data_IF_933037505637
#
_entry.id   IF_933037505637
#
_cell.length_a   1.000
_cell.length_b   1.000
_cell.length_c   1.000
_cell.angle_alpha   90.00
_cell.angle_beta   90.00
_cell.angle_gamma   90.00
#
_symmetry.space_group_name_H-M   'P 1'
#
loop_
_entity.id
_entity.type
_entity.pdbx_description
1 polymer ?
#
# COMPACT_ATOMS: atom_id res chain seq x y z
N UNK A 1 -33.37 16.65 -26.22
CA UNK A 1 -32.73 16.13 -24.77
C UNK A 1 -31.14 15.38 -25.38
N UNK A 2 -30.55 16.04 -24.88
CA UNK A 2 -28.68 16.33 -24.97
C UNK A 2 -28.19 14.70 -24.39
N UNK A 3 -27.73 14.17 -25.62
CA UNK A 3 -27.16 12.46 -25.36
C UNK A 3 -26.01 12.90 -24.75
N UNK A 4 -24.93 13.88 -25.57
CA UNK A 4 -23.35 13.80 -24.73
C UNK A 4 -23.73 13.93 -23.22
N UNK A 5 -24.27 15.11 -22.93
CA UNK A 5 -24.58 15.23 -20.96
C UNK A 5 -24.98 14.10 -20.66
N UNK A 6 -25.66 13.44 -20.81
CA UNK A 6 -26.09 12.11 -20.42
C UNK A 6 -24.93 10.59 -20.24
N UNK A 7 -23.55 11.24 -21.43
CA UNK A 7 -22.92 10.01 -21.17
C UNK A 7 -21.32 10.48 -20.49
N UNK A 8 -21.40 11.83 -20.25
CA UNK A 8 -20.55 12.68 -19.49
C UNK A 8 -20.82 12.21 -17.58
N UNK A 9 -21.98 12.35 -17.62
CA UNK A 9 -22.71 11.53 -16.07
C UNK A 9 -22.13 10.54 -16.23
N UNK A 10 -22.72 9.26 -17.28
CA UNK A 10 -22.04 7.98 -16.99
C UNK A 10 -20.88 8.01 -16.91
N UNK A 11 -20.13 8.24 -17.45
CA UNK A 11 -18.28 8.49 -17.17
C UNK A 11 -17.67 8.69 -15.65
N UNK A 12 -18.72 9.98 -15.30
CA UNK A 12 -18.10 10.57 -14.14
C UNK A 12 -18.45 9.50 -12.84
N UNK A 13 -19.91 8.66 -13.22
CA UNK A 13 -20.11 7.86 -12.51
C UNK A 13 -19.16 6.30 -12.32
N UNK A 14 -18.58 6.21 -13.58
CA UNK A 14 -18.02 5.20 -13.85
C UNK A 14 -16.59 5.03 -13.52
N UNK A 15 -16.06 6.83 -13.23
CA UNK A 15 -14.69 6.98 -12.77
C UNK A 15 -14.77 6.71 -11.57
N UNK A 16 -15.65 7.13 -11.00
CA UNK A 16 -15.97 7.72 -8.96
C UNK A 16 -15.82 5.84 -8.80
N UNK A 17 -16.54 5.07 -9.34
CA UNK A 17 -16.79 3.31 -8.98
C UNK A 17 -15.23 2.93 -9.22
N UNK A 18 -14.81 3.25 -9.84
CA UNK A 18 -12.99 2.34 -10.59
C UNK A 18 -12.16 3.44 -9.22
N UNK A 19 -12.49 4.84 -9.09
CA UNK A 19 -11.79 5.25 -7.99
C UNK A 19 -12.09 4.57 -6.50
N UNK A 20 -13.28 4.24 -6.12
CA UNK A 20 -13.41 3.40 -5.00
C UNK A 20 -13.29 1.79 -4.85
N UNK A 21 -13.47 1.21 -6.36
CA UNK A 21 -13.09 -0.04 -6.05
C UNK A 21 -11.77 -0.30 -5.97
N UNK A 22 -10.50 0.71 -6.48
CA UNK A 22 -8.90 0.94 -6.04
C UNK A 22 -8.91 1.28 -5.15
N UNK A 23 -9.55 2.23 -4.01
CA UNK A 23 -9.53 2.03 -3.32
C UNK A 23 -9.43 0.81 -1.90
N UNK A 24 -10.56 0.30 -2.25
CA UNK A 24 -11.42 -1.16 -2.01
C UNK A 24 -10.15 -2.09 -1.99
N UNK A 25 -9.27 -2.40 -1.10
CA UNK A 25 -8.19 -3.17 -0.70
C UNK A 25 -8.72 -4.49 -0.83
N UNK A 26 -9.12 -5.35 -1.46
CA UNK A 26 -9.70 -6.61 -1.51
C UNK A 26 -8.53 -7.76 -1.79
N UNK A 27 -8.06 -7.68 -0.72
CA UNK A 27 -7.14 -8.47 -0.07
C UNK A 27 -5.74 -9.11 -1.02
N UNK A 28 -5.20 -8.29 -1.99
CA UNK A 28 -4.56 -7.76 -3.29
C UNK A 28 -2.95 -7.43 -2.33
N UNK A 29 -1.57 -8.29 -2.08
CA UNK A 29 -0.58 -7.53 -1.65
C UNK A 29 -0.16 -6.69 -2.83
N UNK A 30 0.21 -5.18 -2.01
CA UNK A 30 0.07 -3.53 -2.18
C UNK A 30 0.88 -3.53 -1.64
N UNK A 31 2.18 -2.86 -2.05
CA UNK A 31 3.11 -1.96 -1.29
C UNK A 31 2.56 -0.98 -0.58
N UNK A 32 1.62 -0.25 -0.78
CA UNK A 32 0.79 0.91 -0.19
C UNK A 32 -0.29 -0.35 1.05
N UNK A 33 0.03 -1.08 1.59
CA UNK A 33 -0.06 -1.97 2.82
C UNK A 33 0.77 -1.86 3.53
N UNK A 34 2.61 -1.59 3.60
CA UNK A 34 3.31 -1.54 4.11
C UNK A 34 4.04 -0.11 4.13
N UNK A 35 3.88 0.67 3.34
CA UNK A 35 4.44 2.14 3.09
C UNK A 35 3.86 3.04 4.37
N UNK A 36 2.87 3.10 4.53
CA UNK A 36 2.02 3.63 5.98
C UNK A 36 2.85 3.38 7.48
N UNK A 37 3.40 1.96 7.95
CA UNK A 37 4.10 1.59 8.51
C UNK A 37 5.35 2.10 9.04
N UNK A 38 4.85 2.72 10.13
CA UNK A 38 6.20 2.71 10.85
C UNK A 38 6.81 2.03 11.89
N UNK A 39 8.58 2.14 11.85
CA UNK A 39 9.14 1.04 11.37
C UNK A 39 10.03 1.88 12.78
N UNK A 40 10.78 1.84 13.98
CA UNK A 40 11.54 1.86 15.07
C UNK A 40 13.24 1.44 14.65
N UNK A 41 13.84 2.63 13.65
CA UNK A 41 15.43 1.78 13.44
C UNK A 41 15.86 2.56 14.41
N UNK A 42 16.83 1.44 14.16
CA UNK A 42 18.33 2.31 15.01
C UNK A 42 18.37 3.85 14.80
N UNK A 43 18.09 4.75 14.04
CA UNK A 43 18.69 5.93 13.42
C UNK A 43 17.35 6.89 14.16
N UNK A 44 16.22 5.84 14.24
CA UNK A 44 15.06 7.03 14.64
C UNK A 44 13.59 6.32 13.99
N UNK A 45 12.51 6.86 14.06
CA UNK A 45 11.49 6.46 13.46
C UNK A 45 11.44 7.11 12.14
N UNK A 46 11.17 5.93 11.10
CA UNK A 46 11.39 6.08 9.87
C UNK A 46 10.02 5.08 9.05
N UNK A 47 9.84 5.39 7.75
CA UNK A 47 8.87 4.83 7.11
C UNK A 47 9.64 3.15 6.64
N UNK A 48 8.89 1.96 6.45
CA UNK A 48 8.99 0.42 5.52
C UNK A 48 9.91 1.70 3.79
N UNK A 49 9.61 1.77 3.59
CA UNK A 49 10.05 2.53 2.04
C UNK A 49 11.36 2.85 2.17
N UNK A 50 11.95 3.62 3.51
CA UNK A 50 12.84 4.01 3.71
C UNK A 50 14.18 3.26 4.19
N UNK A 51 13.30 2.11 5.07
CA UNK A 51 14.19 0.98 5.43
C UNK A 51 14.35 -0.04 4.64
N UNK A 52 13.71 0.05 4.14
CA UNK A 52 13.36 -1.76 3.17
C UNK A 52 12.92 -1.49 1.91
N UNK A 53 13.41 -2.66 0.77
CA UNK A 53 12.90 -2.28 -0.28
C UNK A 53 11.48 -3.61 -0.41
N UNK A 54 10.53 -2.42 -0.92
CA UNK A 54 9.40 -3.72 -0.65
C UNK A 54 9.21 -4.03 -2.39
N UNK A 55 8.65 -5.04 -2.87
CA UNK A 55 8.14 -5.26 -3.88
C UNK A 55 6.94 -6.64 -4.07
N UNK A 56 6.24 -6.87 -4.86
CA UNK A 56 4.98 -7.31 -5.09
C UNK A 56 5.78 -8.51 -5.41
N UNK A 57 5.34 -9.82 -5.17
CA UNK A 57 5.60 -10.81 -5.64
C UNK A 57 4.87 -11.48 -6.71
N UNK A 58 3.66 -11.92 -6.17
CA UNK A 58 2.46 -12.38 -6.47
C UNK A 58 1.36 -11.63 -6.07
N UNK A 59 -0.39 -11.85 -6.00
CA UNK A 59 -1.45 -11.10 -5.56
C UNK A 59 -1.32 -10.89 -4.03
N UNK A 60 -0.85 -12.10 -3.17
CA UNK A 60 -0.94 -12.62 -1.64
C UNK A 60 0.41 -11.80 -0.80
N UNK A 61 1.74 -12.04 -1.72
CA UNK A 61 2.88 -11.98 -1.43
C UNK A 61 3.62 -11.10 -1.41
N UNK A 62 4.19 -10.54 -0.38
CA UNK A 62 4.70 -8.98 -0.32
C UNK A 62 5.91 -9.13 -0.06
N UNK A 63 6.85 -9.47 -0.59
CA UNK A 63 8.33 -9.30 -0.34
C UNK A 63 9.30 -8.14 0.43
N UNK A 64 9.40 -7.72 1.18
CA UNK A 64 10.37 -6.82 1.99
C UNK A 64 11.66 -6.65 2.37
N UNK A 65 12.56 -6.77 1.80
CA UNK A 65 14.10 -6.66 1.84
C UNK A 65 14.89 -5.52 2.61
N UNK A 66 14.82 -5.95 3.75
CA UNK A 66 15.86 -4.21 4.56
C UNK A 66 17.35 -4.23 4.01
N UNK A 67 17.40 -2.84 3.99
CA UNK A 67 18.84 -2.77 3.45
C UNK A 67 19.89 -2.75 3.83
N UNK A 68 19.73 -2.81 5.64
CA UNK A 68 20.71 -3.39 6.66
C UNK A 68 20.10 -4.41 7.44
N UNK A 69 20.56 -5.19 7.33
CA UNK A 69 20.64 -6.47 8.48
C UNK A 69 19.83 -5.97 9.87
N UNK A 70 20.82 -5.41 10.36
CA UNK A 70 20.33 -5.00 11.30
C UNK A 70 18.82 -4.28 11.75
N UNK A 71 18.21 -3.87 10.82
CA UNK A 71 16.84 -3.42 11.04
C UNK A 71 16.06 -4.12 10.69
N UNK A 72 16.26 -5.92 10.37
CA UNK A 72 15.45 -6.80 10.14
C UNK A 72 14.44 -6.94 11.49
N UNK A 73 14.94 -6.60 12.60
CA UNK A 73 13.71 -7.16 13.97
C UNK A 73 13.00 -5.67 13.81
N UNK A 74 13.86 -5.06 13.65
CA UNK A 74 12.82 -3.62 13.48
C UNK A 74 11.93 -3.46 12.76
N UNK A 75 11.93 -4.24 11.27
CA UNK A 75 10.65 -3.95 10.70
C UNK A 75 10.15 -5.23 10.94
N UNK A 76 10.21 -6.55 11.18
CA UNK A 76 9.53 -7.66 11.84
C UNK A 76 8.52 -6.87 12.76
N UNK A 77 8.81 -6.53 13.81
CA UNK A 77 8.14 -6.02 14.77
C UNK A 77 7.44 -5.13 14.85
N UNK A 78 7.64 -4.15 13.89
CA UNK A 78 6.59 -3.56 12.99
C UNK A 78 5.39 -3.26 12.37
N UNK A 79 5.96 -4.36 11.32
CA UNK A 79 4.70 -5.30 10.74
C UNK A 79 3.86 -6.01 11.86
N UNK A 80 4.38 -6.43 12.98
CA UNK A 80 3.45 -7.31 14.01
C UNK A 80 2.38 -6.09 14.56
N UNK A 81 3.19 -5.25 14.80
CA UNK A 81 2.17 -4.10 15.86
C UNK A 81 1.52 -3.42 14.88
N UNK A 82 1.69 -3.17 13.52
CA UNK A 82 0.51 -2.81 12.57
C UNK A 82 -0.49 -3.50 12.35
N UNK A 83 -0.74 -4.75 12.94
CA UNK A 83 -1.75 -5.80 12.42
C UNK A 83 -2.47 -5.98 13.67
N UNK A 84 -1.89 -5.59 15.30
CA UNK A 84 -2.40 -5.48 16.15
C UNK A 84 -3.69 -4.32 16.43
#
# INVERSE_FOLDING_TARGET
MNLNTHSQQMDKAIQFLVGELKALQVGRASAGLVENITVEASYGPMKVPQVAHVTIMDAQTIKIEPRDKNELKHVEKAIYDANA
#
